data_IF_193150293702
#
_entry.id   IF_193150293702
#
_cell.length_a   1.000
_cell.length_b   1.000
_cell.length_c   1.000
_cell.angle_alpha   90.00
_cell.angle_beta   90.00
_cell.angle_gamma   90.00
#
_symmetry.space_group_name_H-M   'P 1'
#
loop_
_entity.id
_entity.type
_entity.pdbx_description
1 polymer ?
#
# COMPACT_ATOMS: atom_id res chain seq x y z
N UNK A 1 -7.69 16.44 -18.06
CA UNK A 1 -7.59 14.71 -17.89
C UNK A 1 -6.39 14.86 -17.13
N UNK A 2 -6.08 13.63 -16.25
CA UNK A 2 -5.41 13.30 -15.16
C UNK A 2 -4.78 11.67 -15.48
N UNK A 3 -3.71 11.39 -14.69
CA UNK A 3 -3.07 9.85 -15.14
C UNK A 3 -3.63 9.60 -13.97
N UNK A 4 -4.18 8.36 -14.31
CA UNK A 4 -4.47 7.14 -13.22
C UNK A 4 -3.15 6.19 -12.81
N UNK A 5 -2.70 6.32 -11.56
CA UNK A 5 -1.11 6.10 -12.04
C UNK A 5 -1.00 4.36 -10.97
N UNK A 6 -0.72 3.59 -11.87
CA UNK A 6 -0.23 2.18 -11.26
C UNK A 6 0.94 2.25 -10.47
N UNK A 7 1.39 1.88 -9.27
CA UNK A 7 2.62 2.35 -8.56
C UNK A 7 2.91 1.17 -8.01
N UNK A 8 4.46 0.52 -8.00
CA UNK A 8 4.57 -0.62 -7.10
C UNK A 8 5.62 -0.30 -6.08
N UNK A 9 5.41 -0.56 -4.37
CA UNK A 9 6.30 -0.51 -3.88
C UNK A 9 7.22 -2.25 -3.96
N UNK A 10 8.52 -2.10 -4.16
CA UNK A 10 8.76 -3.36 -4.84
C UNK A 10 9.89 -4.20 -3.56
N UNK A 11 9.77 -3.17 -2.68
CA UNK A 11 10.63 -3.64 -1.14
C UNK A 11 9.90 -3.68 -0.36
N UNK A 12 9.21 -4.62 -0.05
CA UNK A 12 8.68 -4.74 1.66
C UNK A 12 8.55 -6.48 2.12
N UNK A 13 8.46 -6.37 3.34
CA UNK A 13 8.79 -7.41 4.63
C UNK A 13 7.40 -7.79 4.93
N UNK A 14 6.98 -8.73 4.85
CA UNK A 14 5.67 -9.11 5.50
C UNK A 14 5.62 -10.57 7.41
N UNK A 15 5.42 -10.23 8.19
CA UNK A 15 5.96 -11.24 9.34
C UNK A 15 4.69 -11.70 10.25
N UNK A 16 4.30 -12.54 10.51
CA UNK A 16 3.30 -13.24 10.91
C UNK A 16 3.54 -13.93 12.47
N UNK A 17 2.95 -13.76 13.09
CA UNK A 17 2.98 -14.52 14.44
C UNK A 17 1.61 -15.53 14.23
N UNK A 18 2.25 -16.75 15.04
CA UNK A 18 1.21 -18.05 14.85
C UNK A 18 1.22 -18.74 16.19
N UNK A 19 -0.17 -18.71 16.68
CA UNK A 19 -0.58 -19.84 17.65
C UNK A 19 -1.13 -20.90 17.26
N UNK A 20 -0.08 -22.12 17.74
CA UNK A 20 -0.58 -23.30 16.54
C UNK A 20 -1.01 -22.80 15.35
N UNK A 21 -1.66 -23.44 14.34
CA UNK A 21 -2.35 -23.10 13.07
C UNK A 21 -3.32 -21.59 12.88
N UNK A 22 -3.49 -20.98 13.98
CA UNK A 22 -3.63 -19.50 13.75
C UNK A 22 -2.62 -18.54 14.45
N UNK A 23 -3.10 -17.47 13.20
CA UNK A 23 -2.35 -16.45 12.77
C UNK A 23 -2.90 -15.26 14.04
N UNK A 24 -2.04 -14.38 14.97
CA UNK A 24 -2.40 -14.01 16.03
C UNK A 24 -1.53 -12.12 16.35
N UNK A 25 -0.83 -12.20 15.07
CA UNK A 25 -0.43 -10.77 14.69
C UNK A 25 0.16 -11.10 12.86
N UNK A 26 0.29 -9.91 12.99
CA UNK A 26 0.85 -9.50 11.30
C UNK A 26 1.55 -8.46 11.10
N UNK A 27 2.49 -8.23 10.71
CA UNK A 27 3.25 -6.56 10.18
C UNK A 27 3.80 -6.50 8.92
N UNK A 28 4.08 -5.74 8.56
CA UNK A 28 3.91 -5.11 6.92
C UNK A 28 4.91 -4.16 6.83
N UNK A 29 6.41 -4.12 6.79
CA UNK A 29 6.88 -2.99 6.28
C UNK A 29 7.04 -2.75 4.99
N UNK A 30 6.66 -1.38 4.73
CA UNK A 30 7.17 -1.24 2.85
C UNK A 30 8.03 -0.15 3.27
N UNK A 31 9.43 -0.54 2.42
CA UNK A 31 10.26 0.44 2.52
C UNK A 31 10.12 1.94 1.22
N UNK A 32 9.66 3.07 1.52
CA UNK A 32 9.37 4.23 0.72
C UNK A 32 9.74 4.09 -0.63
N UNK A 33 11.06 4.38 -0.51
CA UNK A 33 11.98 4.62 -1.33
C UNK A 33 11.89 3.55 -2.86
N UNK A 34 11.53 2.48 -2.44
CA UNK A 34 10.88 1.61 -3.02
C UNK A 34 10.02 2.05 -4.31
N UNK A 35 9.44 2.88 -4.08
CA UNK A 35 8.28 3.26 -5.22
C UNK A 35 8.80 3.55 -6.69
N UNK A 36 8.22 2.55 -7.37
CA UNK A 36 7.98 2.21 -9.10
C UNK A 36 6.97 2.47 -9.73
N UNK A 37 6.79 3.53 -10.66
CA UNK A 37 5.73 4.15 -11.59
C UNK A 37 5.59 2.97 -12.79
N UNK A 38 4.48 1.68 -12.53
CA UNK A 38 4.39 0.88 -13.93
C UNK A 38 3.72 1.47 -15.05
N UNK A 39 2.68 2.24 -14.64
CA UNK A 39 1.74 2.87 -15.67
C UNK A 39 1.15 4.33 -15.51
N UNK A 40 0.56 4.75 -16.68
CA UNK A 40 -0.15 6.02 -16.10
C UNK A 40 -1.59 5.76 -17.17
N UNK A 41 -2.50 5.66 -17.24
CA UNK A 41 -4.03 5.71 -18.03
C UNK A 41 -4.77 6.95 -17.64
N UNK A 42 -5.25 6.88 -19.04
CA UNK A 42 -6.44 8.07 -18.82
C UNK A 42 -5.87 9.26 -19.23
N UNK A 43 -4.76 9.61 -19.43
CA UNK A 43 -4.33 11.16 -19.66
C UNK A 43 -4.21 11.44 -21.05
N UNK A 44 -3.72 12.58 -22.10
CA UNK A 44 -3.40 12.39 -23.40
C UNK A 44 -2.40 11.42 -24.05
N UNK A 45 -1.19 10.93 -23.09
CA UNK A 45 0.03 10.61 -23.73
C UNK A 45 0.28 9.44 -22.56
N UNK A 46 1.03 7.98 -22.92
CA UNK A 46 1.62 7.47 -21.47
C UNK A 46 2.49 8.30 -21.29
N UNK A 47 3.14 7.99 -20.11
CA UNK A 47 4.08 8.50 -18.94
C UNK A 47 5.35 8.50 -20.00
N UNK A 48 6.17 9.01 -20.08
CA UNK A 48 7.79 8.74 -20.80
C UNK A 48 8.44 8.47 -19.30
N UNK A 49 9.83 7.57 -19.67
CA UNK A 49 10.87 7.93 -18.49
C UNK A 49 11.27 8.65 -17.24
N UNK A 50 11.45 9.90 -18.43
CA UNK A 50 11.84 11.37 -17.68
C UNK A 50 10.27 11.67 -16.31
N UNK A 51 9.06 11.59 -17.40
CA UNK A 51 8.24 11.73 -16.35
C UNK A 51 7.58 11.06 -15.20
N UNK A 52 8.02 9.48 -15.30
CA UNK A 52 8.38 8.70 -13.97
C UNK A 52 9.04 8.99 -12.82
N UNK A 53 10.04 9.51 -13.57
CA UNK A 53 11.24 10.14 -12.63
C UNK A 53 10.42 11.18 -11.82
N UNK A 54 10.31 11.77 -12.04
CA UNK A 54 9.61 13.36 -11.55
C UNK A 54 8.46 12.83 -10.81
N UNK A 55 7.87 12.10 -11.39
CA UNK A 55 6.67 11.23 -10.36
C UNK A 55 7.14 10.54 -8.80
N UNK A 56 8.08 10.07 -9.74
CA UNK A 56 8.58 9.49 -8.02
C UNK A 56 9.73 10.35 -7.14
N UNK A 57 10.05 11.24 -7.69
CA UNK A 57 10.88 12.56 -6.61
C UNK A 57 9.63 13.22 -6.32
N UNK A 58 8.44 13.59 -6.31
CA UNK A 58 7.33 14.24 -6.38
C UNK A 58 6.91 12.91 -5.47
N UNK A 59 6.50 12.27 -4.99
CA UNK A 59 5.91 11.10 -4.54
C UNK A 59 6.67 11.19 -2.92
N UNK A 60 7.68 10.75 -3.24
CA UNK A 60 8.71 10.56 -2.19
C UNK A 60 8.89 11.84 -1.52
N UNK A 61 9.08 12.88 -2.06
CA UNK A 61 9.37 14.10 -1.37
C UNK A 61 7.70 14.48 -0.64
N UNK A 62 6.70 14.00 -1.19
CA UNK A 62 5.10 14.14 -0.60
C UNK A 62 5.23 13.49 0.97
N UNK A 63 5.89 12.12 0.70
CA UNK A 63 5.81 11.09 2.48
C UNK A 63 6.92 11.15 2.51
N UNK A 64 7.65 12.46 2.61
CA UNK A 64 9.38 12.62 3.31
C UNK A 64 10.25 11.56 3.71
N UNK A 65 10.45 11.11 2.56
CA UNK A 65 10.62 9.85 2.84
C UNK A 65 12.00 9.34 3.20
N UNK A 66 12.79 10.84 3.53
CA UNK A 66 14.01 10.56 3.90
C UNK A 66 13.96 10.79 5.69
N UNK A 67 13.19 11.30 5.92
CA UNK A 67 12.15 11.17 7.40
C UNK A 67 11.92 10.17 7.96
N UNK A 68 10.79 9.52 7.03
CA UNK A 68 9.91 8.67 6.94
C UNK A 68 10.35 7.37 5.93
N UNK A 69 11.60 6.23 6.16
CA UNK A 69 11.74 5.59 5.25
C UNK A 69 10.43 4.35 5.07
N UNK A 70 10.11 4.09 5.99
CA UNK A 70 9.13 3.07 6.24
C UNK A 70 7.45 3.56 6.01
N UNK A 71 6.68 2.68 5.99
CA UNK A 71 5.25 2.38 6.05
C UNK A 71 5.05 1.44 6.55
N UNK A 72 4.66 1.25 7.66
CA UNK A 72 3.96 -0.03 8.19
C UNK A 72 2.56 -0.44 9.07
N UNK A 73 2.12 -1.61 8.64
CA UNK A 73 0.79 -2.03 9.01
C UNK A 73 1.12 -3.06 10.29
N UNK A 74 0.65 -2.92 11.20
CA UNK A 74 0.36 -3.73 12.65
C UNK A 74 -0.56 -3.85 13.30
N UNK A 75 -1.10 -5.22 12.72
CA UNK A 75 -2.72 -6.10 13.03
C UNK A 75 -2.18 -6.87 14.43
N UNK A 76 -2.70 -6.41 15.55
CA UNK A 76 -2.93 -6.64 16.68
C UNK A 76 -4.58 -7.87 16.95
N UNK A 77 -5.26 -7.52 16.00
CA UNK A 77 -6.30 -8.57 16.10
C UNK A 77 -6.67 -8.82 14.74
N UNK A 78 -6.75 -10.63 14.58
CA UNK A 78 -6.82 -11.26 13.12
C UNK A 78 -8.16 -12.23 13.53
N UNK A 79 -9.53 -12.18 12.94
CA UNK A 79 -10.25 -12.69 13.33
C UNK A 79 -10.88 -13.61 11.92
N UNK A 80 -11.50 -14.61 11.56
CA UNK A 80 -11.26 -15.37 10.48
C UNK A 80 -13.07 -14.76 10.29
N UNK A 81 -12.73 -14.62 8.97
CA UNK A 81 -13.89 -14.11 7.95
C UNK A 81 -13.91 -14.42 6.70
N UNK A 82 -15.23 -15.04 6.23
CA UNK A 82 -15.26 -15.93 5.01
C UNK A 82 -14.38 -16.28 4.62
N UNK A 83 -13.54 -16.34 3.38
CA UNK A 83 -12.49 -17.13 2.89
C UNK A 83 -11.23 -16.45 3.31
N UNK A 84 -11.17 -15.82 4.56
CA UNK A 84 -9.58 -15.23 5.04
C UNK A 84 -9.99 -14.38 6.16
N UNK A 85 -9.71 -13.70 6.58
CA UNK A 85 -9.13 -13.03 7.51
C UNK A 85 -9.37 -11.20 7.62
N UNK A 86 -9.88 -10.96 8.83
CA UNK A 86 -10.12 -9.48 9.38
C UNK A 86 -9.34 -9.17 10.49
N UNK A 87 -8.25 -8.22 9.77
CA UNK A 87 -7.10 -8.06 10.23
C UNK A 87 -7.46 -6.21 10.63
N UNK A 88 -7.59 -6.27 12.41
CA UNK A 88 -7.29 -4.78 12.89
C UNK A 88 -5.81 -4.76 13.38
N UNK A 89 -5.36 -3.48 12.83
CA UNK A 89 -4.42 -3.08 13.45
C UNK A 89 -4.32 -1.78 13.15
N UNK A 90 -2.76 -0.83 13.26
CA UNK A 90 -1.70 0.72 12.86
C UNK A 90 -1.57 0.03 11.99
N UNK A 91 -2.13 1.68 11.14
CA UNK A 91 -1.49 1.84 9.79
C UNK A 91 -0.25 3.01 10.30
N UNK A 92 1.04 2.68 9.86
CA UNK A 92 1.66 3.82 9.77
C UNK A 92 2.30 4.68 8.96
N UNK A 93 1.86 5.57 8.47
CA UNK A 93 2.37 6.79 7.80
C UNK A 93 2.96 7.87 7.58
N UNK A 94 4.37 8.44 7.38
CA UNK A 94 4.83 9.88 7.33
C UNK A 94 4.87 10.04 9.19
N UNK A 95 5.16 9.67 9.69
CA UNK A 95 5.04 9.48 11.25
C UNK A 95 3.57 9.58 12.44
N UNK A 96 2.75 9.65 11.17
CA UNK A 96 1.12 9.02 11.96
C UNK A 96 0.50 8.36 11.69
N UNK A 97 0.24 7.57 12.81
CA UNK A 97 -0.40 6.35 13.46
C UNK A 97 -1.94 6.24 13.38
N UNK A 98 -2.31 5.77 12.63
CA UNK A 98 -4.37 5.09 12.85
C UNK A 98 -4.43 4.20 12.37
N UNK A 99 -5.87 3.86 13.01
CA UNK A 99 -6.36 2.31 13.52
C UNK A 99 -6.87 2.15 11.41
N UNK A 100 -6.63 1.13 11.11
CA UNK A 100 -6.90 0.46 9.67
C UNK A 100 -7.39 -0.82 9.65
N UNK A 101 -8.34 -1.26 9.17
CA UNK A 101 -8.79 -2.81 8.74
C UNK A 101 -8.36 -3.34 7.38
N UNK A 102 -8.22 -4.33 7.55
CA UNK A 102 -7.79 -5.25 6.18
C UNK A 102 -8.45 -6.41 6.54
N UNK A 103 -9.60 -6.63 5.09
CA UNK A 103 -10.02 -7.59 4.61
C UNK A 103 -9.20 -8.50 3.68
N UNK A 104 -8.34 -9.64 4.10
CA UNK A 104 -7.57 -10.43 3.56
C UNK A 104 -8.12 -11.79 3.09
N UNK A 105 -8.11 -11.75 1.99
CA UNK A 105 -8.89 -12.93 1.02
C UNK A 105 -7.17 -14.19 1.10
N UNK A 106 -8.09 -15.75 0.86
CA UNK A 106 -7.50 -16.67 0.56
C UNK A 106 -7.84 -17.44 0.00
N UNK A 107 -7.05 -17.90 -0.92
CA UNK A 107 -7.15 -18.87 -1.54
C UNK A 107 -6.64 -20.49 -1.75
N UNK A 108 -7.04 -21.10 -1.96
CA UNK A 108 -6.26 -22.73 -1.76
C UNK A 108 -5.87 -22.91 -2.94
N UNK A 109 -4.41 -22.98 -2.96
CA UNK A 109 -4.12 -23.23 -4.35
C UNK A 109 -3.55 -24.94 -4.15
N UNK A 110 -3.90 -25.87 -3.67
CA UNK A 110 -3.06 -27.06 -3.57
C UNK A 110 -1.49 -26.70 -2.40
N UNK A 111 -0.68 -26.57 -3.09
CA UNK A 111 0.62 -26.71 -2.24
C UNK A 111 0.85 -24.99 -1.55
N UNK A 112 0.29 -24.39 -2.08
CA UNK A 112 0.22 -23.04 -1.72
C UNK A 112 -0.98 -22.03 -1.19
N UNK A 113 -0.80 -21.35 -0.97
CA UNK A 113 -1.65 -20.55 -0.24
C UNK A 113 -1.81 -18.90 -1.13
N UNK A 114 -2.89 -18.29 -1.81
CA UNK A 114 -2.74 -17.00 -2.24
C UNK A 114 -3.26 -16.17 -1.40
N UNK A 115 -2.95 -15.03 -1.21
CA UNK A 115 -3.44 -13.69 -0.02
C UNK A 115 -3.54 -12.95 -1.32
N UNK A 116 -5.05 -11.78 -1.11
CA UNK A 116 -4.81 -10.87 -1.47
C UNK A 116 -5.78 -9.77 -0.94
N UNK A 117 -5.51 -8.64 -1.02
CA UNK A 117 -6.15 -7.49 -0.23
C UNK A 117 -6.43 -6.30 -1.20
N UNK A 118 -7.94 -5.71 -1.10
CA UNK A 118 -8.31 -4.70 -1.58
C UNK A 118 -8.39 -3.39 -0.15
N UNK A 119 -8.07 -2.36 -0.15
CA UNK A 119 -8.04 -1.32 0.93
C UNK A 119 -8.41 0.16 0.11
N UNK A 120 -8.55 0.81 1.08
CA UNK A 120 -8.00 2.35 0.57
C UNK A 120 -7.45 3.69 1.76
N UNK A 121 -6.28 4.09 1.37
CA UNK A 121 -5.93 5.03 2.33
C UNK A 121 -6.09 6.30 2.01
N UNK A 122 -6.70 7.37 2.80
CA UNK A 122 -6.87 9.00 2.73
C UNK A 122 -5.00 9.12 2.84
N UNK A 123 -4.53 10.05 2.30
CA UNK A 123 -3.51 10.53 2.37
C UNK A 123 -3.48 11.68 3.40
N UNK A 124 -4.10 12.68 3.30
CA UNK A 124 -4.33 13.66 4.23
C UNK A 124 -4.55 12.99 5.76
N UNK A 125 -5.16 11.84 6.30
CA UNK A 125 -5.27 11.38 7.52
C UNK A 125 -4.03 11.27 7.63
N UNK A 126 -3.12 10.70 6.96
CA UNK A 126 -1.40 10.99 7.50
C UNK A 126 -0.49 12.57 7.26
N UNK A 127 -1.01 13.58 7.01
CA UNK A 127 -0.71 14.87 6.66
C UNK A 127 0.30 15.02 5.63
N UNK A 128 0.01 13.64 4.80
CA UNK A 128 0.39 13.77 3.17
C UNK A 128 -0.36 14.95 2.43
N UNK A 129 -0.08 16.08 1.78
CA UNK A 129 -0.35 16.74 0.85
C UNK A 129 -0.59 16.35 -0.33
N UNK A 130 -1.81 16.70 -1.07
CA UNK A 130 -1.75 15.63 -2.54
C UNK A 130 -1.34 16.91 -3.67
N UNK A 131 -0.43 16.17 -4.15
CA UNK A 131 0.34 17.43 -5.20
C UNK A 131 -0.82 17.61 -6.18
N UNK A 132 -0.46 18.98 -6.86
CA UNK A 132 -1.25 20.03 -7.40
C UNK A 132 -0.72 20.61 -8.19
N UNK A 133 -1.16 20.35 -9.31
CA UNK A 133 -0.17 21.94 -10.57
C UNK A 133 -1.70 22.75 -10.86
N UNK A 134 -0.99 23.94 -11.93
CA UNK A 134 -2.01 24.67 -12.86
C UNK A 134 -3.01 25.54 -11.39
N UNK A 135 -2.83 25.74 -10.28
CA UNK A 135 -3.41 25.99 -9.35
C UNK A 135 -4.97 25.80 -8.85
N UNK A 136 -4.09 24.36 -8.88
CA UNK A 136 -5.44 23.20 -8.20
C UNK A 136 -6.50 22.85 -9.72
N UNK A 137 -6.05 23.09 -10.77
CA UNK A 137 -7.00 22.27 -11.98
C UNK A 137 -6.56 21.42 -11.98
N UNK A 138 -5.85 20.37 -11.77
CA UNK A 138 -4.91 19.09 -11.28
C UNK A 138 -4.38 18.72 -10.79
N UNK A 139 -5.32 17.84 -9.58
CA UNK A 139 -4.61 17.05 -8.62
C UNK A 139 -5.08 16.00 -8.16
N UNK A 140 -3.53 15.02 -7.75
CA UNK A 140 -3.85 14.09 -7.16
C UNK A 140 -4.94 13.62 -6.23
N UNK A 141 -5.80 12.62 -6.61
CA UNK A 141 -6.95 11.81 -5.56
C UNK A 141 -6.41 12.29 -4.34
N UNK A 142 -7.00 12.66 -3.21
CA UNK A 142 -6.47 12.01 -1.92
C UNK A 142 -6.66 10.60 -1.20
N UNK A 143 -7.95 10.06 -1.94
CA UNK A 143 -8.06 8.49 -1.58
C UNK A 143 -6.72 7.71 -2.98
N UNK A 144 -6.05 6.72 -2.17
CA UNK A 144 -5.53 6.03 -2.95
C UNK A 144 -6.15 4.75 -2.54
N UNK A 145 -6.51 4.01 -3.83
CA UNK A 145 -7.03 2.41 -3.89
C UNK A 145 -5.09 1.96 -3.37
N UNK A 146 -5.26 0.70 -2.64
CA UNK A 146 -4.08 -0.31 -2.56
C UNK A 146 -4.43 -1.34 -2.47
N UNK A 147 -3.54 -1.83 -3.47
CA UNK A 147 -3.69 -3.73 -3.60
C UNK A 147 -2.69 -4.52 -2.70
N UNK A 148 -2.61 -5.76 -2.84
CA UNK A 148 -1.48 -6.85 -2.11
C UNK A 148 -2.04 -8.02 -2.62
N UNK A 149 -0.85 -8.38 -3.33
CA UNK A 149 -1.05 -10.22 -3.85
C UNK A 149 0.00 -10.36 -2.89
N UNK A 150 -0.02 -11.58 -2.36
CA UNK A 150 1.13 -12.90 -1.91
C UNK A 150 0.67 -14.08 -2.52
N UNK A 151 1.84 -14.83 -2.84
CA UNK A 151 1.70 -16.35 -2.22
C UNK A 151 2.41 -17.03 -1.52
N UNK A 152 2.37 -17.94 -0.70
CA UNK A 152 3.11 -18.57 0.19
C UNK A 152 2.49 -20.80 0.31
N UNK A 153 3.97 -21.00 0.12
CA UNK A 153 4.09 -22.30 0.46
C UNK A 153 2.88 -23.06 1.38
N UNK A 154 2.32 -23.82 1.83
CA UNK A 154 1.85 -24.68 2.88
C UNK A 154 2.44 -25.02 4.01
N UNK A 155 3.92 -25.49 3.46
CA UNK A 155 4.54 -26.95 4.00
C UNK A 155 3.90 -27.60 3.47
#
# INVERSE_FOLDING_TARGET
MGHWLTIAMTRWEATVAWAGAEPVTAELTVEVDSFEVLHGEGGVKGLSGPEKVLVKSNALKSLDAKRYPEIRFAADTIDKAGDGYRLTGKLHIRGKSREHVIDLRTEDLGDDWRMSVESTVRQTDYGVKPYSLLMGSVKVADEVAVSFTAVHPKA
#
